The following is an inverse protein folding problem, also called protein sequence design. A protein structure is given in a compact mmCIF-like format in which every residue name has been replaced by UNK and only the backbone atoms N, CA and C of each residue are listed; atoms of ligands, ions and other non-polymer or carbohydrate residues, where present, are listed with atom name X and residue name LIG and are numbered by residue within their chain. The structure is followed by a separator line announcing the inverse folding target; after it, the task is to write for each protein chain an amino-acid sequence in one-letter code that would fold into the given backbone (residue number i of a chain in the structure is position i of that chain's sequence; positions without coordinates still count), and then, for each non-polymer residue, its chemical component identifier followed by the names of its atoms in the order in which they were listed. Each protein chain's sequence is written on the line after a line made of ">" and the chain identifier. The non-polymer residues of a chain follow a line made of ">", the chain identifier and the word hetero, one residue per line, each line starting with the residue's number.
data_IF_140285717018
#
_entry.id   IF_140285717018
#
_cell.length_a   1.000
_cell.length_b   1.000
_cell.length_c   1.000
_cell.angle_alpha   90.00
_cell.angle_beta   90.00
_cell.angle_gamma   90.00
#
_symmetry.space_group_name_H-M   'P 1'
#
loop_
_entity.id
_entity.type
_entity.pdbx_description
1 polymer ?
#
# COMPACT_ATOMS: atom_id res chain seq x y z
N UNK A 1 36.48 8.05 30.17
CA UNK A 1 35.87 7.66 29.05
C UNK A 1 34.18 7.89 30.17
N UNK A 2 33.47 9.25 29.67
CA UNK A 2 32.57 10.04 30.62
C UNK A 2 31.24 8.64 29.96
N UNK A 3 30.94 7.77 31.22
CA UNK A 3 29.26 7.08 31.14
C UNK A 3 28.30 8.22 31.18
N UNK A 4 28.05 8.57 30.03
CA UNK A 4 26.25 9.35 29.96
C UNK A 4 25.21 8.69 31.15
N UNK A 5 24.10 9.62 31.19
CA UNK A 5 23.04 8.69 32.29
C UNK A 5 22.57 7.85 31.02
N UNK A 6 22.37 6.34 31.78
CA UNK A 6 21.48 5.55 31.26
C UNK A 6 20.15 5.51 31.89
N UNK A 7 19.14 5.87 31.46
CA UNK A 7 18.15 6.05 31.24
C UNK A 7 17.41 4.46 31.58
N UNK A 8 16.35 3.81 32.74
CA UNK A 8 15.75 2.47 32.97
C UNK A 8 14.52 2.73 31.93
N UNK A 9 14.09 3.22 31.42
CA UNK A 9 12.93 3.58 30.41
C UNK A 9 12.98 3.99 29.23
N UNK A 10 12.78 3.80 27.98
CA UNK A 10 12.92 4.67 27.01
C UNK A 10 11.74 4.11 26.16
N UNK A 11 11.77 5.15 25.36
CA UNK A 11 10.33 5.73 24.29
C UNK A 11 11.02 6.00 23.33
N UNK A 12 11.04 5.56 22.05
CA UNK A 12 11.20 5.88 20.69
C UNK A 12 9.86 5.91 20.28
N UNK A 13 9.40 7.50 19.77
CA UNK A 13 8.54 8.02 18.94
C UNK A 13 8.85 8.05 17.55
N UNK A 14 8.33 6.96 16.80
CA UNK A 14 8.44 7.11 15.16
C UNK A 14 6.72 7.49 14.78
N UNK A 15 7.31 8.66 13.82
CA UNK A 15 6.18 9.43 13.10
C UNK A 15 6.39 9.21 11.68
N UNK A 16 5.28 8.59 11.26
CA UNK A 16 5.51 8.20 10.04
C UNK A 16 5.12 9.44 9.14
N UNK A 17 5.36 9.71 8.25
CA UNK A 17 5.46 10.59 6.90
C UNK A 17 5.21 10.04 5.55
N UNK A 18 4.21 10.22 4.94
CA UNK A 18 4.31 10.17 3.85
C UNK A 18 4.41 11.40 2.72
N UNK A 19 5.04 11.14 1.79
CA UNK A 19 5.86 11.95 0.78
C UNK A 19 5.30 11.56 -0.90
N UNK A 20 4.70 12.62 -1.46
CA UNK A 20 3.95 12.58 -2.90
C UNK A 20 4.82 14.16 -3.59
N UNK A 21 4.05 13.50 -4.86
CA UNK A 21 4.11 15.14 -5.09
C UNK A 21 3.28 15.01 -6.73
N UNK A 22 3.13 16.40 -7.10
CA UNK A 22 2.43 16.79 -7.99
C UNK A 22 2.56 17.51 -8.87
N UNK A 23 2.53 17.50 -10.48
CA UNK A 23 2.88 17.80 -11.60
C UNK A 23 2.10 18.59 -11.99
N UNK A 24 1.44 20.35 -12.58
CA UNK A 24 0.26 20.30 -12.97
C UNK A 24 1.11 21.60 -13.86
N UNK A 25 0.42 21.02 -15.44
CA UNK A 25 0.89 22.43 -16.46
C UNK A 25 -0.58 22.62 -16.92
N UNK A 26 -0.49 24.44 -17.32
CA UNK A 26 -1.54 25.15 -17.65
C UNK A 26 -0.94 25.65 -18.83
N UNK A 27 -1.62 25.32 -19.90
CA UNK A 27 -1.32 25.86 -21.41
C UNK A 27 -2.30 27.08 -21.49
N UNK A 28 -1.17 27.76 -22.46
CA UNK A 28 -1.56 29.40 -23.03
C UNK A 28 -2.07 30.29 -21.40
N UNK A 29 -1.25 29.93 -20.86
CA UNK A 29 -1.25 30.68 -19.57
C UNK A 29 -1.16 32.47 -19.36
N UNK A 30 -0.56 32.93 -20.61
CA UNK A 30 -0.81 34.62 -20.48
C UNK A 30 -2.20 34.50 -20.96
N UNK A 31 -2.89 33.52 -21.55
CA UNK A 31 -4.21 33.37 -22.05
C UNK A 31 -5.75 32.86 -21.41
N UNK A 32 -5.33 33.13 -20.26
CA UNK A 32 -6.40 33.12 -18.80
C UNK A 32 -7.48 33.79 -18.77
N UNK A 33 -8.40 33.72 -18.99
CA UNK A 33 -9.38 34.63 -18.83
C UNK A 33 -9.95 35.15 -17.41
N UNK A 34 -9.24 34.29 -16.39
CA UNK A 34 -9.77 34.30 -15.34
C UNK A 34 -9.46 36.17 -14.66
N UNK A 35 -10.67 36.62 -13.74
CA UNK A 35 -10.39 37.89 -13.33
C UNK A 35 -10.12 37.63 -12.06
N UNK A 36 -9.25 38.83 -11.28
CA UNK A 36 -9.26 38.55 -10.09
C UNK A 36 -10.86 38.11 -8.82
N UNK A 37 -9.76 37.39 -8.15
CA UNK A 37 -10.27 36.16 -7.29
C UNK A 37 -11.23 34.86 -7.69
N UNK A 38 -10.99 34.68 -9.53
CA UNK A 38 -11.26 33.75 -10.05
C UNK A 38 -10.50 32.59 -10.06
N UNK A 39 -10.57 31.37 -9.91
CA UNK A 39 -9.73 30.11 -9.26
C UNK A 39 -9.74 29.26 -10.86
N UNK A 40 -8.94 28.67 -10.81
CA UNK A 40 -8.69 27.45 -11.54
C UNK A 40 -7.80 26.44 -10.53
N UNK A 41 -8.90 25.10 -10.89
CA UNK A 41 -8.47 24.03 -10.22
C UNK A 41 -8.12 22.87 -10.82
N UNK A 42 -6.80 21.84 -10.38
CA UNK A 42 -6.49 20.92 -11.20
C UNK A 42 -7.22 19.59 -10.69
N UNK A 43 -6.93 19.07 -11.19
CA UNK A 43 -7.37 17.14 -11.27
C UNK A 43 -6.74 17.03 -9.98
N UNK A 44 -7.59 16.04 -9.14
CA UNK A 44 -7.23 15.40 -8.07
C UNK A 44 -6.17 14.45 -8.19
N UNK A 45 -5.54 14.65 -6.76
CA UNK A 45 -4.25 13.56 -7.04
C UNK A 45 -4.02 13.33 -5.05
N UNK A 46 -3.16 11.90 -4.85
CA UNK A 46 -3.33 11.51 -3.69
C UNK A 46 -2.33 11.22 -3.74
N UNK A 47 -1.38 10.18 -2.91
CA UNK A 47 -0.36 9.91 -2.21
C UNK A 47 0.39 8.61 -2.87
N UNK A 48 -0.87 7.87 -3.33
CA UNK A 48 -0.55 6.20 -4.03
C UNK A 48 -2.54 6.08 -4.68
N UNK A 49 -2.40 5.16 -5.10
CA UNK A 49 -3.47 4.38 -5.48
C UNK A 49 -5.08 4.27 -4.50
N UNK A 50 -4.65 3.90 -3.53
CA UNK A 50 -5.68 3.55 -2.92
C UNK A 50 -5.41 4.16 -1.32
N UNK A 51 -5.01 5.48 -1.55
CA UNK A 51 -4.91 6.82 -0.56
C UNK A 51 -6.48 7.53 -0.80
N UNK A 52 -7.06 7.49 0.52
CA UNK A 52 -8.55 8.05 0.56
C UNK A 52 -8.46 9.71 0.19
N UNK A 53 -7.32 9.95 0.74
CA UNK A 53 -6.61 11.61 0.59
C UNK A 53 -6.90 12.06 -0.88
N UNK A 54 -7.79 12.87 -0.73
CA UNK A 54 -8.01 13.35 -2.15
C UNK A 54 -7.30 14.63 -2.29
N UNK A 55 -6.61 15.67 -2.59
CA UNK A 55 -5.81 17.07 -3.11
C UNK A 55 -6.21 17.37 -4.17
N UNK A 56 -6.24 18.84 -4.08
CA UNK A 56 -5.74 19.29 -5.36
C UNK A 56 -5.32 20.95 -5.71
N UNK A 57 -4.97 21.62 -6.72
CA UNK A 57 -4.22 22.71 -6.81
C UNK A 57 -5.21 23.66 -7.03
N UNK A 58 -5.27 24.98 -6.24
CA UNK A 58 -6.29 26.23 -6.98
C UNK A 58 -5.14 27.14 -6.68
N UNK A 59 -5.33 27.67 -8.19
CA UNK A 59 -4.59 28.88 -8.90
C UNK A 59 -5.50 30.10 -9.16
N UNK A 60 -5.09 31.07 -8.52
CA UNK A 60 -5.17 32.50 -8.70
C UNK A 60 -4.80 33.06 -9.59
N UNK A 61 -4.98 33.44 -11.14
CA UNK A 61 -3.46 33.93 -11.75
C UNK A 61 -3.34 35.56 -11.64
N UNK A 62 -4.75 36.26 -10.92
CA UNK A 62 -4.51 37.50 -11.09
C UNK A 62 -5.22 38.41 -9.58
N UNK A 63 -4.41 37.33 -8.74
CA UNK A 63 -4.71 37.34 -7.44
C UNK A 63 -6.02 36.89 -6.65
N UNK A 64 -6.14 36.56 -5.24
CA UNK A 64 -7.36 36.53 -4.88
C UNK A 64 -8.46 37.89 -4.65
N UNK A 65 -7.41 38.82 -3.92
CA UNK A 65 -7.95 40.19 -4.15
C UNK A 65 -7.25 41.07 -4.35
N UNK A 66 -7.47 42.18 -3.44
CA UNK A 66 -7.18 43.56 -4.28
C UNK A 66 -5.43 43.73 -3.44
N UNK A 67 -4.76 43.15 -2.34
CA UNK A 67 -3.75 42.88 -1.70
C UNK A 67 -2.59 41.87 -2.49
N UNK A 68 -3.47 41.21 -3.22
CA UNK A 68 -2.56 39.91 -4.15
C UNK A 68 -2.49 40.04 -5.58
N UNK A 69 -3.53 41.07 -6.40
CA UNK A 69 -3.36 41.69 -7.58
C UNK A 69 -2.36 41.20 -8.63
N UNK A 70 -1.51 42.09 -7.82
CA UNK A 70 -0.31 41.85 -9.22
C UNK A 70 0.72 40.57 -8.45
N UNK A 71 -0.01 39.51 -8.00
CA UNK A 71 0.38 38.34 -7.80
C UNK A 71 -0.12 37.23 -8.38
N UNK A 72 0.18 35.56 -8.69
CA UNK A 72 -0.64 34.60 -8.41
C UNK A 72 -0.55 33.84 -7.10
N UNK A 73 -1.86 33.89 -7.09
CA UNK A 73 -2.02 32.84 -5.52
C UNK A 73 -2.04 31.76 -5.75
N UNK A 74 -1.31 30.50 -5.18
CA UNK A 74 -1.17 28.93 -5.25
C UNK A 74 -1.65 28.26 -4.06
N UNK A 75 -2.67 27.66 -3.85
CA UNK A 75 -2.96 26.87 -2.48
C UNK A 75 -3.34 25.16 -2.83
N UNK A 76 -3.03 24.51 -1.73
CA UNK A 76 -3.25 22.93 -1.66
C UNK A 76 -4.95 22.63 -1.43
N UNK A 77 -5.49 21.99 -1.76
CA UNK A 77 -7.06 22.05 -1.07
C UNK A 77 -7.27 20.26 -0.86
N UNK A 78 -7.56 20.51 0.29
CA UNK A 78 -7.98 18.75 0.76
C UNK A 78 -9.27 19.24 0.36
N UNK A 79 -9.58 18.05 -0.74
CA UNK A 79 -10.98 17.83 -1.16
C UNK A 79 -11.80 16.86 -1.06
N UNK A 80 -11.47 15.52 -0.62
CA UNK A 80 -11.90 14.86 0.04
C UNK A 80 -10.91 14.12 0.82
N UNK A 81 -11.53 13.49 2.58
CA UNK A 81 -10.92 13.34 3.78
C UNK A 81 -11.82 11.93 4.53
N UNK A 82 -11.65 11.20 4.43
CA UNK A 82 -12.03 9.96 5.28
C UNK A 82 -12.25 10.14 6.77
N UNK A 83 -10.68 10.79 7.17
CA UNK A 83 -10.47 11.23 8.62
C UNK A 83 -11.14 12.44 9.06
N UNK A 84 -10.87 12.74 10.50
CA UNK A 84 -11.88 13.95 10.89
C UNK A 84 -11.09 15.11 10.30
N UNK A 85 -9.61 15.03 10.38
CA UNK A 85 -8.39 16.25 10.36
C UNK A 85 -7.41 15.59 9.41
N UNK A 86 -6.35 15.62 8.51
CA UNK A 86 -5.31 15.61 8.29
C UNK A 86 -3.80 16.97 8.20
N UNK A 87 -2.71 16.38 8.82
CA UNK A 87 -1.48 17.45 8.74
C UNK A 87 -0.51 17.72 7.71
N UNK A 88 -0.23 18.58 6.93
CA UNK A 88 0.65 18.09 6.33
C UNK A 88 1.56 19.80 5.78
N UNK A 89 2.43 19.46 5.76
CA UNK A 89 3.61 20.08 5.09
C UNK A 89 3.50 19.97 3.71
N UNK A 90 3.74 21.36 3.00
CA UNK A 90 3.51 21.12 1.08
C UNK A 90 4.61 22.36 1.18
N UNK A 91 5.60 22.29 -0.19
CA UNK A 91 6.30 23.18 -1.24
C UNK A 91 5.73 23.58 -2.48
N UNK A 92 5.81 24.57 -2.91
CA UNK A 92 5.51 24.95 -4.42
C UNK A 92 6.95 25.37 -5.54
N UNK A 93 6.71 25.27 -6.40
CA UNK A 93 7.78 25.49 -7.03
C UNK A 93 7.33 25.23 -8.69
N UNK A 94 7.94 25.80 -9.27
CA UNK A 94 8.11 26.46 -10.68
C UNK A 94 8.77 25.43 -11.43
N UNK A 95 8.66 24.82 -12.47
CA UNK A 95 9.59 24.15 -13.22
C UNK A 95 9.69 24.82 -14.51
N UNK A 96 11.11 24.90 -14.57
CA UNK A 96 11.59 26.08 -16.00
C UNK A 96 11.90 25.06 -17.45
N UNK A 97 12.13 25.50 -18.19
CA UNK A 97 12.08 25.03 -19.62
C UNK A 97 13.44 23.79 -19.81
N UNK A 98 13.62 23.68 -18.56
CA UNK A 98 15.29 22.81 -18.31
C UNK A 98 14.05 21.36 -17.57
N UNK A 99 13.03 21.73 -16.62
CA UNK A 99 12.95 20.65 -15.42
C UNK A 99 13.19 20.80 -14.21
N UNK A 100 14.26 22.04 -13.49
CA UNK A 100 14.79 22.47 -13.05
C UNK A 100 13.55 23.02 -12.13
N UNK A 101 13.16 22.69 -10.58
CA UNK A 101 12.56 23.58 -10.11
C UNK A 101 13.17 25.25 -9.69
N UNK A 102 12.28 25.78 -9.61
CA UNK A 102 12.60 27.62 -9.08
C UNK A 102 11.61 28.49 -8.84
N UNK A 103 11.90 29.33 -8.24
CA UNK A 103 10.88 29.93 -7.12
C UNK A 103 10.24 28.77 -6.36
N UNK A 104 10.92 28.70 -5.24
CA UNK A 104 9.88 27.70 -4.42
C UNK A 104 9.40 28.02 -3.17
N UNK A 105 8.62 27.98 -2.70
CA UNK A 105 8.42 28.56 -1.17
C UNK A 105 7.40 27.17 -0.69
N UNK A 106 7.89 26.97 0.82
CA UNK A 106 7.16 25.95 1.37
C UNK A 106 6.33 26.42 2.79
N UNK A 107 5.67 25.96 3.39
CA UNK A 107 5.13 25.37 4.51
C UNK A 107 6.08 25.72 5.68
N UNK A 108 6.21 26.17 6.15
CA UNK A 108 7.22 26.29 8.05
C UNK A 108 6.74 25.39 8.83
N UNK A 109 5.16 24.89 8.66
CA UNK A 109 4.81 24.14 9.82
C UNK A 109 3.81 23.07 8.56
N UNK A 110 3.72 21.98 9.32
CA UNK A 110 2.82 21.08 9.09
C UNK A 110 1.16 21.78 9.32
N UNK A 111 0.48 22.48 8.49
CA UNK A 111 -1.23 22.90 8.80
C UNK A 111 -2.06 21.69 8.90
N UNK A 112 -3.49 22.09 9.13
CA UNK A 112 -4.24 20.85 9.61
C UNK A 112 -5.08 21.50 8.69
N UNK A 113 -5.56 20.56 8.17
CA UNK A 113 -6.57 20.51 6.89
C UNK A 113 -7.63 19.48 7.35
N UNK A 114 -8.62 19.84 6.77
CA UNK A 114 -10.05 19.48 6.56
C UNK A 114 -10.71 19.42 5.63
N UNK A 115 -11.83 18.61 5.18
CA UNK A 115 -12.52 18.19 3.90
C UNK A 115 -13.09 20.19 3.36
N UNK A 116 -12.28 20.64 2.00
CA UNK A 116 -12.60 21.62 1.79
C UNK A 116 -12.10 22.86 2.62
N UNK A 117 -10.51 22.93 2.67
CA UNK A 117 -9.95 23.54 3.48
C UNK A 117 -8.77 23.43 3.08
N UNK A 118 -8.18 24.61 2.30
CA UNK A 118 -7.27 24.91 1.85
C UNK A 118 -5.65 25.41 2.56
N UNK A 119 -4.58 25.38 2.04
CA UNK A 119 -3.62 26.65 2.73
C UNK A 119 -2.25 26.61 2.06
N UNK A 120 -1.93 27.55 1.17
CA UNK A 120 -0.93 28.18 0.46
C UNK A 120 -0.43 29.62 0.62
N UNK A 121 0.31 30.16 -0.30
CA UNK A 121 0.75 31.41 -0.68
C UNK A 121 -0.49 32.74 -1.46
N UNK A 122 -0.74 33.66 -0.37
CA UNK A 122 -1.87 34.78 -1.82
C UNK A 122 -0.88 35.59 -2.27
N UNK A 123 0.66 35.23 -2.32
CA UNK A 123 1.67 35.94 -2.50
C UNK A 123 2.48 34.70 -3.30
N UNK A 124 2.35 33.66 -4.28
CA UNK A 124 3.38 33.17 -3.95
C UNK A 124 4.39 33.50 -5.46
N UNK A 125 4.07 34.26 -6.55
CA UNK A 125 4.78 35.04 -7.49
C UNK A 125 4.32 36.24 -8.32
N UNK A 126 5.18 37.23 -7.96
CA UNK A 126 4.69 38.69 -9.37
C UNK A 126 4.56 38.03 -10.21
N UNK A 127 3.44 38.69 -10.75
CA UNK A 127 3.03 38.05 -12.39
C UNK A 127 3.79 38.70 -13.23
N UNK A 128 4.15 39.73 -12.84
CA UNK A 128 5.31 40.82 -14.19
C UNK A 128 6.85 39.84 -13.99
N UNK A 129 6.95 39.59 -13.12
CA UNK A 129 8.07 38.19 -13.01
C UNK A 129 8.38 37.07 -13.81
N UNK A 130 6.91 36.70 -13.22
CA UNK A 130 6.07 35.21 -14.15
C UNK A 130 6.22 35.35 -16.19
N UNK A 131 5.87 36.27 -16.30
CA UNK A 131 5.23 36.63 -17.48
C UNK A 131 6.48 36.86 -18.59
N UNK A 132 7.49 37.58 -17.71
CA UNK A 132 8.76 38.06 -18.70
C UNK A 132 9.66 36.59 -19.20
N UNK A 133 9.63 36.73 -20.37
CA UNK A 133 10.35 35.99 -21.04
C UNK A 133 11.59 35.46 -20.41
N UNK A 134 12.45 36.22 -20.40
CA UNK A 134 13.80 36.35 -19.81
C UNK A 134 14.20 35.58 -18.46
N UNK A 135 13.26 35.48 -17.91
CA UNK A 135 13.20 34.79 -16.79
C UNK A 135 12.82 33.08 -16.80
N UNK A 136 12.35 32.69 -18.07
CA UNK A 136 12.45 31.13 -18.80
C UNK A 136 10.97 30.22 -17.82
N UNK A 137 9.77 31.14 -17.11
CA UNK A 137 9.09 30.51 -16.59
C UNK A 137 7.91 30.04 -17.03
N UNK A 138 7.76 30.24 -18.46
CA UNK A 138 6.68 29.91 -19.42
C UNK A 138 7.12 29.71 -20.32
N UNK A 139 7.53 28.51 -20.80
CA UNK A 139 8.48 27.85 -22.50
C UNK A 139 7.10 27.41 -22.66
N UNK A 140 7.03 28.21 -23.76
CA UNK A 140 5.66 27.80 -25.20
C UNK A 140 4.40 28.51 -24.19
N UNK A 141 4.41 29.42 -23.37
CA UNK A 141 3.59 29.57 -22.97
C UNK A 141 2.69 28.88 -22.11
N UNK A 142 3.54 28.17 -21.39
CA UNK A 142 2.68 26.76 -20.35
C UNK A 142 3.64 26.81 -19.12
N UNK A 143 2.41 27.12 -18.14
CA UNK A 143 2.84 27.72 -16.89
C UNK A 143 2.95 26.21 -16.08
N UNK A 144 4.06 25.64 -15.54
CA UNK A 144 4.71 24.42 -15.41
C UNK A 144 4.73 24.54 -13.72
N UNK A 145 3.54 23.98 -12.78
CA UNK A 145 3.63 23.83 -11.20
C UNK A 145 3.93 22.43 -10.91
N UNK A 146 4.78 22.92 -9.80
CA UNK A 146 5.24 21.26 -9.14
C UNK A 146 5.31 21.56 -7.63
N UNK A 147 4.32 20.78 -6.66
CA UNK A 147 3.58 20.78 -5.56
C UNK A 147 4.36 19.34 -4.76
N UNK A 148 4.95 19.17 -3.78
CA UNK A 148 5.79 18.47 -3.32
C UNK A 148 4.34 18.71 -1.34
N UNK A 149 3.80 17.15 -1.24
CA UNK A 149 3.17 17.27 -0.16
C UNK A 149 3.88 16.26 0.84
N UNK A 150 3.97 16.69 2.22
CA UNK A 150 4.05 15.54 3.54
C UNK A 150 3.31 14.98 4.40
N UNK A 151 2.55 14.57 4.23
CA UNK A 151 1.51 14.19 4.98
C UNK A 151 2.05 13.37 6.76
N UNK A 152 1.95 13.82 7.82
CA UNK A 152 2.22 13.31 9.08
C UNK A 152 1.09 12.40 9.45
N UNK A 153 1.14 10.97 9.35
CA UNK A 153 0.29 9.77 9.79
C UNK A 153 0.58 9.74 11.71
N UNK A 154 -0.37 8.63 11.91
CA UNK A 154 -0.30 8.26 13.22
C UNK A 154 1.24 7.95 13.41
N UNK A 155 1.33 8.60 15.23
CA UNK A 155 3.11 8.40 15.65
C UNK A 155 2.60 6.76 16.51
N UNK A 156 3.81 6.06 16.42
CA UNK A 156 3.76 4.74 17.15
C UNK A 156 5.10 4.83 18.33
N UNK A 157 4.80 5.01 19.44
CA UNK A 157 5.49 4.89 20.63
C UNK A 157 6.09 3.29 20.63
N UNK A 158 7.23 3.05 20.71
CA UNK A 158 7.85 2.20 20.82
C UNK A 158 8.34 2.51 22.10
N UNK A 159 8.29 1.52 23.43
CA UNK A 159 8.71 1.60 24.81
C UNK A 159 9.38 0.03 25.21
N UNK A 160 10.71 0.50 25.54
CA UNK A 160 10.96 -0.85 26.81
C UNK A 160 10.97 -0.51 27.59
N UNK A 161 11.66 -1.65 28.59
CA UNK A 161 12.02 -1.83 29.76
C UNK A 161 13.69 -2.31 29.09
N UNK A 162 15.09 -1.47 29.78
CA UNK A 162 15.83 -2.66 29.99
C UNK A 162 16.00 -2.70 31.52
N UNK A 163 15.67 -4.19 31.06
CA UNK A 163 16.06 -5.38 32.69
C UNK A 163 17.24 -4.98 33.08
N UNK A 164 17.51 -4.29 34.25
CA UNK A 164 18.70 -3.65 34.96
C UNK A 164 19.21 -5.36 35.42
N UNK A 165 19.78 -6.38 34.83
CA UNK A 165 20.28 -7.43 35.05
C UNK A 165 21.24 -7.57 33.87
N UNK A 166 22.75 -7.71 34.74
CA UNK A 166 24.04 -7.84 34.46
C UNK A 166 24.20 -9.60 33.78
N UNK A 167 22.75 -10.33 33.70
CA UNK A 167 22.56 -11.42 33.02
C UNK A 167 22.56 -10.78 31.58
N UNK A 168 23.85 -10.98 30.75
CA UNK A 168 22.55 -11.10 29.11
C UNK A 168 21.88 -11.87 28.71
N UNK A 169 20.70 -11.86 28.62
CA UNK A 169 19.55 -13.09 28.20
C UNK A 169 19.74 -13.00 26.50
N UNK A 170 20.23 -14.27 26.30
CA UNK A 170 20.45 -14.81 24.81
C UNK A 170 19.18 -15.00 24.01
N UNK A 171 19.28 -14.33 23.16
CA UNK A 171 18.16 -14.83 22.25
C UNK A 171 17.30 -16.13 21.88
N UNK A 172 16.20 -16.19 21.47
CA UNK A 172 15.13 -17.43 21.60
C UNK A 172 15.30 -18.20 20.45
N UNK A 173 16.69 -19.54 20.33
CA UNK A 173 16.88 -20.29 19.26
C UNK A 173 15.51 -21.13 19.00
N UNK A 174 14.40 -21.23 19.64
CA UNK A 174 13.59 -22.30 19.23
C UNK A 174 13.49 -22.30 17.76
N UNK A 175 13.12 -21.71 17.15
CA UNK A 175 12.67 -22.00 15.67
C UNK A 175 13.81 -22.59 15.01
N UNK A 176 15.21 -22.27 15.25
CA UNK A 176 16.46 -22.46 14.64
C UNK A 176 16.32 -24.17 14.98
N UNK A 177 16.68 -24.65 16.23
CA UNK A 177 17.00 -25.52 17.05
C UNK A 177 15.46 -26.72 16.23
N UNK A 178 14.19 -26.42 16.25
CA UNK A 178 13.71 -26.95 15.12
C UNK A 178 13.64 -27.48 13.87
N UNK A 179 14.47 -26.25 13.27
CA UNK A 179 14.57 -26.40 11.70
C UNK A 179 16.06 -27.22 12.32
N UNK A 180 16.55 -27.39 12.62
CA UNK A 180 17.73 -28.43 12.66
C UNK A 180 17.43 -30.10 12.45
N UNK A 181 15.49 -30.10 13.25
CA UNK A 181 15.23 -31.44 13.15
C UNK A 181 14.55 -31.97 11.59
N UNK A 182 14.39 -30.69 10.90
CA UNK A 182 14.31 -31.19 9.58
C UNK A 182 15.55 -31.44 8.56
N UNK A 183 16.10 -30.79 8.79
CA UNK A 183 17.40 -30.42 7.85
C UNK A 183 17.97 -31.61 8.32
N UNK A 184 18.24 -31.73 9.50
CA UNK A 184 19.00 -33.24 9.54
C UNK A 184 18.50 -34.05 9.74
N UNK A 185 17.20 -34.32 9.66
CA UNK A 185 15.92 -35.59 9.71
C UNK A 185 16.11 -36.43 10.99
N UNK A 186 16.06 -36.05 12.22
CA UNK A 186 16.76 -36.19 13.33
C UNK A 186 15.67 -36.84 14.29
N UNK A 187 15.12 -38.08 14.88
CA UNK A 187 14.19 -38.62 15.33
C UNK A 187 12.85 -38.86 14.66
N UNK A 188 12.74 -38.74 13.74
CA UNK A 188 11.60 -38.95 12.55
C UNK A 188 10.92 -39.80 12.41
N UNK A 189 9.21 -40.05 12.21
CA UNK A 189 8.65 -40.91 12.60
C UNK A 189 7.38 -40.88 11.44
N UNK A 190 7.34 -40.39 9.96
CA UNK A 190 6.80 -40.51 9.15
C UNK A 190 7.83 -39.81 8.00
N UNK A 191 7.40 -40.65 6.77
CA UNK A 191 8.20 -40.12 5.38
C UNK A 191 6.79 -39.69 4.32
N UNK A 192 7.19 -37.90 3.57
CA UNK A 192 6.18 -37.82 3.42
C UNK A 192 6.82 -37.87 1.86
N UNK A 193 5.97 -38.46 0.85
CA UNK A 193 6.86 -38.42 -0.97
C UNK A 193 6.45 -37.32 -1.80
N UNK A 194 6.93 -36.85 -2.26
CA UNK A 194 6.52 -35.58 -3.31
C UNK A 194 7.29 -36.07 -4.44
N UNK A 195 6.62 -35.84 -5.63
CA UNK A 195 7.15 -36.52 -6.92
C UNK A 195 7.69 -37.60 -6.73
N UNK A 196 7.51 -38.59 -6.13
CA UNK A 196 8.61 -39.61 -6.07
C UNK A 196 10.09 -39.24 -4.98
N UNK A 197 10.03 -37.96 -4.51
CA UNK A 197 11.07 -37.69 -3.38
C UNK A 197 10.43 -38.40 -2.38
N UNK A 198 11.38 -38.75 -1.29
CA UNK A 198 11.61 -38.99 0.00
C UNK A 198 11.95 -37.98 0.56
N UNK A 199 10.70 -37.42 1.94
CA UNK A 199 11.08 -36.39 3.04
C UNK A 199 10.68 -36.79 4.70
N UNK A 200 11.91 -37.30 5.15
CA UNK A 200 11.48 -37.65 6.78
C UNK A 200 11.32 -36.21 7.65
N UNK A 201 9.92 -36.41 8.51
CA UNK A 201 9.18 -35.70 9.10
C UNK A 201 8.90 -36.21 10.50
N UNK A 202 8.09 -35.12 11.06
CA UNK A 202 7.67 -35.52 12.46
C UNK A 202 6.13 -35.15 12.51
N UNK A 203 5.07 -35.91 13.05
CA UNK A 203 3.97 -35.98 13.03
C UNK A 203 3.25 -34.94 13.71
N UNK A 204 4.04 -34.96 14.91
CA UNK A 204 3.69 -34.03 16.43
C UNK A 204 4.03 -32.33 15.53
N UNK A 205 4.44 -32.11 15.04
CA UNK A 205 5.61 -31.07 14.87
C UNK A 205 4.28 -30.38 13.72
N UNK A 206 4.17 -31.26 12.89
CA UNK A 206 2.76 -31.22 11.61
C UNK A 206 1.93 -31.07 12.00
N UNK A 207 0.92 -32.31 12.90
CA UNK A 207 -0.29 -31.92 13.12
C UNK A 207 -0.27 -30.51 14.17
N UNK A 208 0.62 -30.31 15.21
CA UNK A 208 0.33 -29.24 15.70
C UNK A 208 0.44 -27.55 14.98
N UNK A 209 0.98 -27.63 13.85
CA UNK A 209 0.88 -26.50 12.85
C UNK A 209 -0.16 -26.62 11.45
N UNK A 210 -0.30 -27.49 11.03
CA UNK A 210 -0.90 -27.66 10.10
C UNK A 210 -2.89 -28.60 10.48
N UNK A 211 -3.78 -27.88 10.38
CA UNK A 211 -4.75 -28.50 10.88
C UNK A 211 -4.95 -29.85 9.80
N UNK A 212 -4.53 -29.88 8.52
CA UNK A 212 -5.11 -31.08 7.62
C UNK A 212 -4.02 -31.80 7.77
N UNK A 213 -2.45 -31.83 8.13
CA UNK A 213 -1.83 -32.98 8.29
C UNK A 213 -2.05 -33.56 9.92
N UNK A 214 -3.00 -33.04 10.98
CA UNK A 214 -3.09 -33.40 12.11
C UNK A 214 -4.59 -34.36 12.02
N UNK A 215 -5.73 -34.19 11.03
CA UNK A 215 -6.84 -34.83 10.26
C UNK A 215 -6.42 -35.88 10.12
N UNK A 216 -4.88 -35.75 9.08
CA UNK A 216 -4.68 -37.06 8.05
C UNK A 216 -4.11 -38.26 9.21
N UNK A 217 -3.28 -37.57 10.80
CA UNK A 217 -2.77 -38.55 10.87
C UNK A 217 -3.57 -39.18 12.64
N UNK A 218 -4.58 -38.26 12.78
CA UNK A 218 -5.46 -38.79 13.81
C UNK A 218 -6.51 -39.39 13.55
N UNK A 219 -6.75 -39.74 12.02
CA UNK A 219 -7.86 -40.33 11.50
C UNK A 219 -7.06 -42.07 11.40
N UNK A 220 -7.99 -43.18 11.29
CA UNK A 220 -6.83 -44.35 10.86
C UNK A 220 -7.11 -44.50 9.60
N UNK A 221 -6.99 -43.66 8.62
CA UNK A 221 -6.76 -43.39 6.78
C UNK A 221 -5.38 -44.59 6.89
N UNK A 222 -5.15 -44.93 5.88
CA UNK A 222 -4.06 -45.96 5.42
C UNK A 222 -2.50 -44.89 5.34
N UNK A 223 -2.21 -43.92 5.06
CA UNK A 223 -1.46 -42.96 5.97
C UNK A 223 -0.85 -42.82 7.31
N UNK A 224 -2.06 -42.98 8.04
CA UNK A 224 -1.74 -43.42 9.90
C UNK A 224 -1.03 -44.30 9.56
N UNK A 225 -1.39 -45.93 9.45
CA UNK A 225 -0.96 -46.91 9.36
C UNK A 225 0.11 -47.33 8.60
N UNK A 226 0.63 -47.01 7.62
CA UNK A 226 2.03 -46.64 6.88
C UNK A 226 2.81 -45.89 7.19
N UNK A 227 2.90 -44.90 7.84
CA UNK A 227 3.85 -43.62 8.26
C UNK A 227 4.20 -43.00 7.23
N UNK A 228 3.38 -42.97 5.66
CA UNK A 228 4.06 -42.71 4.61
C UNK A 228 2.72 -41.84 3.67
N UNK A 229 2.67 -40.77 3.65
CA UNK A 229 2.10 -39.75 2.84
C UNK A 229 2.51 -39.60 1.66
N UNK A 230 1.63 -39.76 0.57
CA UNK A 230 1.77 -38.96 -0.89
C UNK A 230 1.08 -37.73 -0.92
N UNK A 231 1.98 -36.70 -1.69
CA UNK A 231 1.84 -35.72 -1.95
C UNK A 231 2.58 -35.42 -3.22
N UNK A 232 1.05 -35.44 -4.01
CA UNK A 232 0.88 -35.42 -5.76
C UNK A 232 1.33 -33.59 -6.74
N UNK A 233 0.55 -32.74 -5.84
CA UNK A 233 0.04 -31.09 -6.21
C UNK A 233 1.08 -30.44 -5.48
N UNK A 234 1.82 -30.84 -4.65
CA UNK A 234 3.45 -29.42 -4.56
C UNK A 234 4.51 -30.23 -5.13
N UNK A 235 5.31 -28.86 -5.99
CA UNK A 235 6.34 -29.20 -6.54
C UNK A 235 7.13 -29.25 -5.39
N UNK A 236 8.31 -30.10 -5.63
CA UNK A 236 9.60 -30.25 -4.22
C UNK A 236 10.20 -29.02 -3.75
N UNK A 237 10.83 -28.44 -4.83
CA UNK A 237 10.83 -27.07 -4.07
C UNK A 237 10.04 -26.15 -3.54
N UNK A 238 8.77 -25.91 -4.18
CA UNK A 238 7.71 -25.39 -3.28
C UNK A 238 7.38 -26.17 -1.73
N UNK A 239 7.23 -27.55 -1.36
CA UNK A 239 7.32 -28.26 -0.53
C UNK A 239 8.38 -27.73 0.53
N UNK A 240 9.78 -28.48 0.10
CA UNK A 240 11.09 -27.94 1.14
C UNK A 240 10.66 -26.09 1.70
N UNK A 241 10.09 -25.39 1.02
CA UNK A 241 10.02 -23.93 1.74
C UNK A 241 8.52 -24.36 2.16
N UNK A 242 7.26 -24.75 2.65
CA UNK A 242 6.46 -24.72 3.46
C UNK A 242 6.76 -25.96 4.06
N UNK A 243 8.01 -26.76 4.30
CA UNK A 243 8.37 -27.50 5.48
C UNK A 243 9.09 -26.74 6.40
N UNK A 244 10.07 -25.89 5.31
CA UNK A 244 10.79 -25.10 6.73
C UNK A 244 10.06 -23.67 7.11
N UNK A 245 8.69 -23.48 6.93
CA UNK A 245 7.89 -22.97 7.55
C UNK A 245 7.55 -23.58 8.39
N UNK A 246 6.70 -24.75 8.43
CA UNK A 246 6.12 -25.33 9.37
C UNK A 246 7.36 -25.66 10.75
N UNK A 247 8.26 -26.11 10.65
CA UNK A 247 9.61 -25.82 11.74
C UNK A 247 9.63 -24.61 12.02
N UNK A 248 9.68 -23.75 11.30
CA UNK A 248 10.60 -22.24 11.88
C UNK A 248 9.91 -21.28 11.97
N UNK A 249 8.72 -21.11 11.41
CA UNK A 249 7.51 -19.86 11.28
C UNK A 249 8.34 -18.57 9.84
N UNK A 250 9.23 -19.42 9.17
CA UNK A 250 10.00 -18.71 8.25
C UNK A 250 10.11 -19.45 7.21
N UNK A 251 10.16 -18.35 5.52
CA UNK A 251 10.02 -18.81 4.75
C UNK A 251 11.01 -17.79 3.59
N UNK A 252 12.36 -18.10 3.54
CA UNK A 252 13.82 -17.70 3.35
C UNK A 252 13.47 -17.04 1.63
N UNK A 253 12.97 -17.98 0.89
CA UNK A 253 12.86 -17.88 0.06
C UNK A 253 11.22 -17.88 -0.81
N UNK A 254 9.91 -17.10 -0.33
CA UNK A 254 8.88 -16.70 -0.57
C UNK A 254 8.86 -16.02 -1.61
N UNK A 255 9.69 -15.13 -1.75
CA UNK A 255 9.84 -13.95 -2.63
C UNK A 255 9.48 -14.09 -4.37
N UNK A 256 10.75 -15.85 -4.55
CA UNK A 256 10.73 -16.55 -5.76
C UNK A 256 9.47 -17.28 -5.74
N UNK A 257 8.46 -17.80 -5.12
CA UNK A 257 7.69 -18.55 -5.32
C UNK A 257 6.43 -18.80 -5.07
N UNK A 258 6.03 -17.17 -5.09
CA UNK A 258 5.24 -16.79 -3.46
C UNK A 258 3.48 -17.18 -4.21
N UNK A 259 3.26 -17.66 -5.36
CA UNK A 259 2.28 -18.16 -6.23
C UNK A 259 2.18 -19.52 -6.05
N UNK A 260 2.86 -20.41 -5.98
CA UNK A 260 2.76 -21.33 -5.76
C UNK A 260 2.72 -22.17 -4.23
N UNK A 261 3.42 -20.92 -3.49
CA UNK A 261 3.41 -21.92 -1.99
C UNK A 261 1.92 -21.07 -1.26
N UNK A 262 1.46 -20.20 -2.01
CA UNK A 262 0.18 -19.54 -1.62
C UNK A 262 -0.85 -20.91 -1.75
N UNK A 263 -0.90 -21.34 -2.51
CA UNK A 263 -1.70 -22.64 -3.44
C UNK A 263 -1.52 -23.83 -2.13
N UNK A 264 0.01 -24.03 -1.95
CA UNK A 264 0.30 -24.61 -0.44
C UNK A 264 0.10 -24.93 0.47
N UNK A 265 0.12 -22.97 0.68
CA UNK A 265 -0.43 -22.69 2.10
C UNK A 265 -1.76 -22.62 2.26
N UNK A 266 -2.60 -22.73 1.44
CA UNK A 266 -4.25 -22.41 1.53
C UNK A 266 -4.29 -23.99 1.58
N UNK A 267 -3.85 -24.87 0.62
CA UNK A 267 -4.41 -26.38 0.51
C UNK A 267 -4.02 -26.87 1.95
N UNK A 268 -3.08 -27.19 2.97
CA UNK A 268 -2.61 -27.54 3.94
C UNK A 268 -2.59 -26.41 5.10
N UNK A 269 -3.99 -25.47 5.15
CA UNK A 269 -4.06 -24.32 6.02
C UNK A 269 -3.16 -24.15 7.34
N UNK A 270 -2.23 -23.40 6.43
CA UNK A 270 -1.28 -22.53 6.91
C UNK A 270 -1.50 -21.13 6.87
N UNK A 271 -2.39 -20.81 7.76
CA UNK A 271 -3.00 -19.40 7.27
C UNK A 271 -2.08 -17.86 7.72
N UNK A 272 -0.93 -18.32 8.54
CA UNK A 272 0.22 -16.89 8.71
C UNK A 272 0.64 -17.20 7.46
N UNK A 273 1.60 -18.37 6.63
CA UNK A 273 1.97 -18.35 5.38
C UNK A 273 1.42 -17.72 4.38
N UNK A 274 -0.21 -17.94 4.17
CA UNK A 274 -1.11 -17.57 2.96
C UNK A 274 -1.08 -16.29 3.29
N UNK A 275 -1.16 -15.34 4.20
CA UNK A 275 -0.86 -13.88 4.12
C UNK A 275 0.01 -13.49 4.17
N UNK A 276 1.75 -14.42 4.31
CA UNK A 276 3.08 -13.71 4.09
C UNK A 276 2.96 -13.88 2.54
N UNK A 277 2.26 -14.59 1.97
CA UNK A 277 2.79 -14.66 0.51
C UNK A 277 1.45 -13.45 -0.35
N UNK A 278 0.01 -13.66 0.16
CA UNK A 278 -0.63 -12.60 0.28
C UNK A 278 0.40 -10.98 0.10
N UNK A 279 1.07 -10.90 1.08
CA UNK A 279 2.02 -9.70 1.51
C UNK A 279 2.71 -9.41 -0.10
N UNK A 280 3.16 -10.42 -0.17
CA UNK A 280 4.47 -10.22 -1.32
C UNK A 280 3.90 -10.33 -2.45
N UNK A 281 3.06 -11.13 -2.84
CA UNK A 281 1.96 -10.91 -4.15
C UNK A 281 1.49 -9.45 -4.48
N UNK A 282 0.85 -8.90 -3.48
CA UNK A 282 0.20 -7.52 -3.08
C UNK A 282 1.09 -6.53 -3.37
N UNK A 283 2.86 -6.87 -3.05
CA UNK A 283 3.75 -5.69 -3.23
C UNK A 283 4.15 -5.85 -4.36
N UNK A 284 3.67 -7.07 -5.48
CA UNK A 284 4.17 -7.21 -6.69
C UNK A 284 3.41 -6.93 -7.81
N UNK A 285 2.19 -6.22 -7.59
CA UNK A 285 0.73 -5.90 -8.26
C UNK A 285 1.33 -4.99 -9.17
N UNK A 286 0.78 -5.15 -10.31
CA UNK A 286 1.30 -4.72 -11.82
C UNK A 286 0.43 -4.46 -12.81
N UNK A 287 0.41 -3.65 -14.02
CA UNK A 287 -0.66 -3.52 -14.65
C UNK A 287 -0.77 -4.80 -15.55
N UNK A 288 -0.01 -5.35 -15.86
CA UNK A 288 0.57 -6.51 -16.54
C UNK A 288 0.04 -8.08 -16.10
N UNK A 289 0.36 -7.74 -14.46
CA UNK A 289 -0.08 -9.37 -13.62
C UNK A 289 -1.36 -9.61 -12.72
N UNK A 290 -2.06 -7.86 -12.79
CA UNK A 290 -3.43 -7.73 -12.23
C UNK A 290 -4.26 -8.86 -11.54
N UNK A 291 -4.70 -8.76 -13.38
CA UNK A 291 -6.10 -9.86 -13.46
C UNK A 291 -4.99 -11.35 -12.84
N UNK A 292 -4.21 -11.85 -13.17
CA UNK A 292 -3.62 -13.20 -13.07
C UNK A 292 -3.89 -13.47 -11.47
N UNK A 293 -3.01 -12.13 -10.95
CA UNK A 293 -3.42 -12.56 -9.49
C UNK A 293 -4.50 -12.02 -8.95
N UNK A 294 -5.64 -11.14 -9.34
CA UNK A 294 -7.36 -11.47 -8.97
C UNK A 294 -7.63 -12.78 -9.07
N UNK A 295 -7.28 -13.28 -10.14
CA UNK A 295 -7.46 -15.27 -10.15
C UNK A 295 -7.20 -16.16 -9.17
N UNK A 296 -5.90 -15.72 -8.94
CA UNK A 296 -5.17 -16.71 -8.17
C UNK A 296 -5.58 -16.45 -6.51
N UNK A 297 -5.94 -15.27 -6.25
CA UNK A 297 -6.65 -14.50 -5.05
C UNK A 297 -8.28 -15.14 -4.86
N UNK A 298 -8.52 -15.13 -5.83
CA UNK A 298 -9.94 -15.60 -5.71
C UNK A 298 -9.88 -17.69 -5.25
N UNK A 299 -8.67 -18.44 -6.38
CA UNK A 299 -9.07 -19.55 -6.49
C UNK A 299 -8.28 -20.17 -4.91
N UNK A 300 -7.85 -19.24 -4.62
CA UNK A 300 -7.05 -19.76 -2.97
C UNK A 300 -7.73 -19.23 -1.76
N UNK A 301 -8.99 -18.06 -2.35
CA UNK A 301 -9.53 -17.82 -1.01
C UNK A 301 -8.92 -16.97 -0.44
N UNK A 302 -7.66 -15.77 -1.38
CA UNK A 302 -6.74 -14.81 -0.67
C UNK A 302 -7.78 -13.68 0.24
N UNK A 303 -8.57 -13.41 0.77
CA UNK A 303 -9.29 -12.09 0.62
C UNK A 303 -8.75 -10.80 1.17
N UNK A 304 -7.24 -10.85 1.36
CA UNK A 304 -6.86 -9.36 1.65
C UNK A 304 -5.86 -9.05 -0.07
N UNK A 305 -5.58 -10.24 -0.71
CA UNK A 305 -4.35 -9.94 -2.03
C UNK A 305 -5.92 -9.68 -2.78
N UNK A 306 -6.84 -10.73 -2.77
CA UNK A 306 -8.23 -10.02 -3.60
C UNK A 306 -8.98 -8.77 -3.77
N UNK A 307 -9.07 -8.24 -2.36
CA UNK A 307 -8.99 -6.55 -2.28
C UNK A 307 -8.44 -5.68 -2.58
N UNK A 308 -7.01 -6.30 -2.27
CA UNK A 308 -6.07 -5.02 -2.66
C UNK A 308 -5.79 -5.50 -4.55
N UNK A 309 -6.04 -6.47 -4.88
CA UNK A 309 -5.91 -6.55 -6.77
C UNK A 309 -6.69 -6.38 -7.22
N UNK A 310 -8.61 -6.25 -6.45
CA UNK A 310 -9.38 -5.46 -7.28
C UNK A 310 -9.66 -3.47 -7.00
N UNK A 311 -9.04 -3.13 -6.24
CA UNK A 311 -8.57 -1.79 -5.96
C UNK A 311 -7.55 -1.31 -6.72
N UNK A 312 -6.98 -2.33 -6.78
CA UNK A 312 -5.38 -1.73 -7.88
C UNK A 312 -6.22 -1.86 -9.50
N UNK A 313 -6.92 -2.47 -9.79
CA UNK A 313 -7.48 -2.59 -11.07
C UNK A 313 -8.29 -2.01 -11.23
N UNK A 314 -9.30 -1.11 -10.14
CA UNK A 314 -10.13 -0.38 -10.62
C UNK A 314 -9.26 1.52 -10.71
N UNK A 315 -8.32 1.46 -9.85
CA UNK A 315 -7.50 2.48 -9.67
C UNK A 315 -6.58 2.54 -11.45
N UNK A 316 -5.99 1.57 -12.08
CA UNK A 316 -5.25 1.46 -13.59
C UNK A 316 -6.40 1.04 -14.36
N UNK A 317 -7.72 1.12 -14.67
CA UNK A 317 -8.59 0.52 -15.20
C UNK A 317 -8.23 0.80 -16.82
N UNK A 318 -8.05 1.91 -17.09
CA UNK A 318 -7.76 2.31 -18.36
C UNK A 318 -6.76 1.56 -18.84
N UNK A 319 -5.45 0.83 -18.21
CA UNK A 319 -4.98 0.39 -18.63
C UNK A 319 -4.96 -1.12 -18.52
N UNK A 320 -5.42 -1.73 -17.47
CA UNK A 320 -5.59 -2.80 -16.87
C UNK A 320 -6.73 -3.35 -17.78
N UNK A 321 -7.52 -2.90 -18.85
CA UNK A 321 -8.75 -3.00 -19.31
C UNK A 321 -7.81 -3.78 -21.29
N UNK A 322 -6.51 -2.90 -21.29
CA UNK A 322 -5.99 -3.60 -22.46
C UNK A 322 -5.21 -4.76 -22.29
N UNK A 323 -4.88 -5.36 -21.08
CA UNK A 323 -3.74 -6.67 -20.84
C UNK A 323 -4.17 -7.42 -21.91
N UNK A 324 -3.90 -8.10 -21.96
CA UNK A 324 -4.39 -9.86 -22.54
C UNK A 324 -4.43 -10.68 -21.26
N UNK A 325 -4.02 -10.48 -20.33
CA UNK A 325 -4.57 -10.46 -18.94
C UNK A 325 -5.81 -10.58 -18.46
N UNK A 326 -6.07 -9.60 -18.92
CA UNK A 326 -7.83 -8.84 -18.64
C UNK A 326 -8.81 -9.82 -19.71
N UNK A 327 -8.54 -9.47 -20.08
CA UNK A 327 -9.14 -9.81 -21.67
C UNK A 327 -9.48 -11.44 -21.48
N UNK A 328 -8.59 -12.05 -20.96
CA UNK A 328 -8.40 -13.75 -21.14
C UNK A 328 -9.49 -14.18 -19.63
N UNK A 329 -9.54 -12.85 -18.35
CA UNK A 329 -9.90 -13.32 -17.67
C UNK A 329 -11.84 -12.74 -17.30
N UNK A 330 -11.86 -11.96 -18.71
CA UNK A 330 -13.18 -11.55 -19.22
C UNK A 330 -14.17 -12.70 -19.46
N UNK A 331 -13.15 -13.76 -20.41
CA UNK A 331 -13.87 -14.34 -20.72
C UNK A 331 -14.29 -16.35 -19.68
N UNK A 332 -12.60 -16.07 -18.80
CA UNK A 332 -12.72 -17.31 -18.07
C UNK A 332 -13.43 -17.36 -16.91
N UNK A 333 -13.60 -16.05 -15.99
CA UNK A 333 -13.86 -15.91 -14.41
C UNK A 333 -14.54 -14.68 -14.58
N UNK A 334 -15.76 -14.70 -15.47
CA UNK A 334 -17.01 -13.12 -15.56
C UNK A 334 -17.14 -12.72 -14.47
N UNK A 335 -17.42 -13.79 -12.79
CA UNK A 335 -17.89 -13.43 -11.72
C UNK A 335 -16.59 -12.42 -11.37
N UNK A 336 -15.63 -12.08 -11.20
CA UNK A 336 -14.77 -11.50 -10.76
C UNK A 336 -15.12 -10.44 -11.72
N UNK A 337 -15.33 -10.37 -12.66
CA UNK A 337 -15.28 -8.90 -13.33
C UNK A 337 -16.60 -8.06 -12.66
N UNK A 338 -17.92 -8.69 -12.22
CA UNK A 338 -18.80 -8.34 -11.80
C UNK A 338 -18.79 -7.54 -10.06
N UNK A 339 -17.18 -8.45 -9.56
CA UNK A 339 -17.08 -8.29 -8.40
C UNK A 339 -16.41 -6.63 -8.60
N UNK A 340 -15.17 -6.65 -9.70
CA UNK A 340 -14.67 -5.44 -9.57
C UNK A 340 -15.63 -3.97 -10.29
N UNK A 341 -16.42 -4.51 -10.90
CA UNK A 341 -17.78 -3.65 -10.85
C UNK A 341 -18.30 -3.11 -9.88
N UNK A 342 -18.81 -4.23 -9.21
CA UNK A 342 -19.30 -3.52 -7.67
C UNK A 342 -18.85 -3.13 -6.79
N UNK A 343 -17.66 -3.54 -6.90
CA UNK A 343 -16.66 -2.20 -5.78
C UNK A 343 -16.62 -1.32 -6.08
N UNK A 344 -16.45 -1.00 -7.92
CA UNK A 344 -16.26 0.39 -8.28
C UNK A 344 -17.76 1.18 -8.00
N UNK A 345 -18.63 0.72 -7.80
CA UNK A 345 -20.09 1.40 -7.96
C UNK A 345 -20.26 1.73 -6.16
N UNK A 346 -19.50 0.68 -5.29
CA UNK A 346 -19.43 1.28 -3.99
C UNK A 346 -18.74 2.32 -3.79
N UNK A 347 -18.27 2.61 -4.59
CA UNK A 347 -16.84 3.04 -4.44
C UNK A 347 -17.43 4.46 -5.01
N UNK A 348 -17.95 4.74 -5.66
CA UNK A 348 -18.68 5.96 -6.58
C UNK A 348 -20.20 6.52 -6.02
N UNK A 349 -20.49 5.73 -5.01
CA UNK A 349 -22.09 5.99 -4.34
C UNK A 349 -21.89 6.25 -2.38
N UNK A 350 -21.57 8.23 -2.06
CA UNK A 350 -21.75 8.45 -0.86
C UNK A 350 -23.02 8.80 -0.31
N UNK A 351 -23.38 7.43 0.47
CA UNK A 351 -24.67 7.67 0.95
C UNK A 351 -25.51 8.69 0.88
N UNK A 352 -26.82 8.09 0.26
CA UNK A 352 -28.00 9.20 0.02
C UNK A 352 -28.14 8.75 1.37
N UNK A 353 -28.47 9.56 2.55
CA UNK A 353 -28.85 9.47 3.58
C UNK A 353 -30.87 9.86 3.10
N UNK A 354 -31.50 9.48 4.47
CA UNK A 354 -32.87 9.45 4.10
C UNK A 354 -33.26 10.97 3.88
N UNK A 355 -34.26 11.47 3.46
CA UNK A 355 -34.86 12.73 2.80
C UNK A 355 -35.35 13.05 4.45
N UNK A 356 -35.09 14.10 4.82
CA UNK A 356 -35.29 14.96 5.58
C UNK A 356 -37.04 15.45 5.49
N UNK A 357 -37.53 15.02 6.47
CA UNK A 357 -39.26 15.18 6.33
C UNK A 357 -39.20 16.57 7.07
N UNK A 358 -39.89 17.04 5.43
CA UNK A 358 -40.34 18.82 5.95
C UNK A 358 -41.27 18.86 7.37
N UNK A 359 -40.44 19.57 8.17
CA UNK A 359 -41.34 19.89 9.59
C UNK A 359 -42.54 20.89 8.56
N UNK A 360 -43.51 20.99 8.90
CA UNK A 360 -44.33 21.63 8.65
C UNK A 360 -44.42 23.09 9.61
N UNK A 361 -44.30 24.16 9.63
CA UNK A 361 -44.30 25.13 10.34
C UNK A 361 -45.37 25.54 10.78
N UNK A 362 -45.88 25.53 11.58
CA UNK A 362 -47.62 25.71 12.41
C UNK A 362 -47.30 27.46 12.58
#
# INVERSE_FOLDING_TARGET
>A
MSSGPVAESWCYTQIKVVKFSYMWTINNFSFCREEMGEVIKSSTFSSGANDKLKWCLRVNPKGLDEESKDYLSLYLLLVSCPKSEVRAKFKFSILNAKGEETKAMESQRAYRFVQGKDWGFKKFIRRDFLLDEANGLLPDDKLTLFCEVSVVQDSVNISGQNTMNMVKVPECRLADELGGLWENSRFTDCCLCVAGQEFQAHKAILAARSPVFSAMFEHEMEESKKNRVEINDVEPEVFKEMMCFIYTGKAPNLDKMADDLLAAADKYALERLKVMCEDALCSNLSVENAAEILILADLHSADQLKTQAVDFINYHASDVLETSGWKSMVVSHPHLVAEAYRSLASAQCPFLGPPRKRLKQS
#
